data_IF_275776502711
#
_entry.id   IF_275776502711
#
_cell.length_a   1.000
_cell.length_b   1.000
_cell.length_c   1.000
_cell.angle_alpha   90.00
_cell.angle_beta   90.00
_cell.angle_gamma   90.00
#
_symmetry.space_group_name_H-M   'P 1'
#
loop_
_entity.id
_entity.type
_entity.pdbx_description
1 polymer ?
#
# COMPACT_ATOMS: atom_id res chain seq x y z
N UNK A 1 9.86 -0.57 15.58
CA UNK A 1 8.74 -1.22 16.43
C UNK A 1 10.03 -2.65 17.51
N UNK A 2 11.01 -3.00 16.95
CA UNK A 2 12.14 -3.51 17.49
C UNK A 2 12.94 -2.33 18.95
N UNK A 3 12.86 -1.21 18.43
CA UNK A 3 13.23 -0.13 19.32
C UNK A 3 11.90 -0.27 20.60
N UNK A 4 10.98 -0.17 20.50
CA UNK A 4 10.16 -0.64 21.38
C UNK A 4 10.45 -1.56 23.00
N UNK A 5 9.74 -1.08 24.49
CA UNK A 5 10.21 -1.47 25.83
C UNK A 5 9.61 -3.21 25.10
N UNK A 6 10.39 -4.34 26.01
CA UNK A 6 9.90 -5.93 25.78
C UNK A 6 8.62 -6.20 26.17
N UNK A 7 8.02 -5.28 27.43
CA UNK A 7 6.48 -5.58 27.76
C UNK A 7 5.81 -5.14 26.78
N UNK A 8 5.74 -3.95 25.97
CA UNK A 8 4.95 -3.20 25.04
C UNK A 8 4.86 -4.11 23.78
N UNK A 9 5.94 -5.00 23.62
CA UNK A 9 5.85 -5.71 22.38
C UNK A 9 4.89 -6.73 22.66
N UNK A 10 4.98 -7.27 23.81
CA UNK A 10 4.39 -8.73 24.56
C UNK A 10 2.85 -8.59 24.74
N UNK A 11 2.55 -7.35 24.99
CA UNK A 11 1.51 -6.43 24.89
C UNK A 11 0.43 -6.36 23.70
N UNK A 12 1.31 -6.04 22.96
CA UNK A 12 0.25 -5.15 21.46
C UNK A 12 1.08 -6.75 20.29
N UNK A 13 1.99 -7.94 20.59
CA UNK A 13 1.43 -8.41 19.58
C UNK A 13 0.62 -9.12 19.16
N UNK A 14 -0.26 -9.58 19.83
CA UNK A 14 -1.45 -10.70 19.45
C UNK A 14 -1.95 -9.56 18.55
N UNK A 15 -2.17 -8.16 18.83
CA UNK A 15 -3.38 -7.35 18.14
C UNK A 15 -2.47 -6.72 16.67
N UNK A 16 -1.29 -6.79 16.72
CA UNK A 16 -0.19 -6.91 15.89
C UNK A 16 -0.25 -8.37 14.14
N UNK A 17 -0.17 -9.35 14.93
CA UNK A 17 -0.56 -10.22 14.34
C UNK A 17 -1.85 -10.95 13.75
N UNK A 18 -3.25 -10.30 14.62
CA UNK A 18 -4.37 -10.52 14.04
C UNK A 18 -4.60 -9.45 12.88
N UNK A 19 -3.99 -8.15 12.89
CA UNK A 19 -3.68 -6.91 12.20
C UNK A 19 -3.40 -7.68 10.65
N UNK A 20 -2.16 -8.10 10.76
CA UNK A 20 -1.49 -8.96 9.40
C UNK A 20 -2.32 -10.08 9.24
N UNK A 21 -3.08 -10.82 9.85
CA UNK A 21 -4.16 -11.88 9.75
C UNK A 21 -5.22 -11.23 8.69
N UNK A 22 -6.09 -9.74 9.67
CA UNK A 22 -6.66 -8.94 8.79
C UNK A 22 -6.32 -8.70 7.36
N UNK A 23 -5.40 -8.27 6.94
CA UNK A 23 -4.34 -7.61 5.65
C UNK A 23 -4.09 -9.35 4.74
N UNK A 24 -4.13 -10.51 5.06
CA UNK A 24 -3.88 -11.50 3.96
C UNK A 24 -5.63 -11.82 3.98
N UNK A 25 -6.51 -12.56 5.09
CA UNK A 25 -7.18 -13.06 4.11
C UNK A 25 -8.60 -12.18 4.68
N UNK A 26 -8.28 -11.23 5.30
CA UNK A 26 -9.87 -10.41 5.07
C UNK A 26 -10.48 -10.57 6.13
N UNK A 27 -11.63 -9.91 6.17
CA UNK A 27 -12.69 -9.93 7.25
C UNK A 27 -14.28 -9.88 7.33
N UNK A 28 -14.75 -10.94 7.89
CA UNK A 28 -16.19 -10.83 7.85
C UNK A 28 -16.96 -9.35 9.20
N UNK A 29 -17.66 -8.91 9.13
CA UNK A 29 -18.34 -7.82 9.73
C UNK A 29 -20.00 -7.97 9.51
N UNK A 30 -20.83 -7.81 9.73
CA UNK A 30 -22.16 -7.11 9.77
C UNK A 30 -22.47 -5.83 8.92
N UNK A 31 -22.73 -5.72 7.94
CA UNK A 31 -23.36 -4.67 7.40
C UNK A 31 -25.13 -4.58 7.34
N UNK A 32 -25.55 -3.30 7.98
CA UNK A 32 -26.79 -3.60 8.08
C UNK A 32 -27.70 -4.72 8.55
N UNK A 33 -26.99 -5.84 9.40
CA UNK A 33 -27.38 -6.95 10.39
C UNK A 33 -27.12 -8.16 9.09
N UNK A 34 -26.57 -8.13 8.01
CA UNK A 34 -25.86 -8.88 6.82
C UNK A 34 -24.73 -9.13 6.80
N UNK A 35 -24.63 -10.35 7.21
CA UNK A 35 -22.89 -10.91 7.31
C UNK A 35 -21.72 -10.44 5.78
N UNK A 36 -21.42 -9.89 6.14
CA UNK A 36 -20.45 -8.73 5.00
C UNK A 36 -18.89 -9.53 4.71
N UNK A 37 -18.11 -10.21 3.87
CA UNK A 37 -17.06 -10.14 3.59
C UNK A 37 -16.22 -9.34 2.93
N UNK A 38 -15.07 -8.90 3.07
CA UNK A 38 -14.23 -8.28 2.64
C UNK A 38 -12.71 -8.39 2.51
N UNK A 39 -12.06 -8.55 1.37
CA UNK A 39 -10.86 -8.85 1.43
C UNK A 39 -9.99 -8.22 2.00
N UNK A 40 -8.30 -8.57 2.39
CA UNK A 40 -7.70 -8.10 3.07
C UNK A 40 -7.50 -6.37 2.55
N UNK A 41 -7.18 -6.54 0.85
CA UNK A 41 -6.69 -4.79 0.18
C UNK A 41 -7.81 -4.52 0.72
N UNK A 42 -9.22 -4.55 0.27
CA UNK A 42 -10.52 -3.89 0.94
C UNK A 42 -10.53 -3.77 2.61
N UNK A 43 -9.70 -4.33 3.53
CA UNK A 43 -9.62 -3.73 4.80
C UNK A 43 -9.06 -2.67 4.89
N UNK A 44 -7.60 -3.11 4.45
CA UNK A 44 -6.52 -1.83 4.00
C UNK A 44 -6.78 -0.37 3.77
N UNK A 45 -7.65 -0.66 2.72
CA UNK A 45 -8.11 0.46 1.96
C UNK A 45 -9.10 1.40 3.23
N UNK A 46 -10.22 0.75 3.53
CA UNK A 46 -11.17 0.97 4.80
C UNK A 46 -10.40 1.66 5.92
N UNK A 47 -9.29 0.89 6.62
CA UNK A 47 -8.91 0.70 8.18
C UNK A 47 -7.78 1.77 8.01
N UNK A 48 -6.57 1.63 7.64
CA UNK A 48 -5.62 2.13 7.38
C UNK A 48 -5.22 3.12 6.27
N UNK A 49 -5.97 3.16 5.03
CA UNK A 49 -5.54 3.85 3.77
C UNK A 49 -6.32 5.48 3.91
N UNK A 50 -5.48 6.59 5.04
CA UNK A 50 -6.15 8.29 5.09
C UNK A 50 -6.10 8.60 3.50
N UNK A 51 -7.14 9.28 3.00
CA UNK A 51 -7.66 9.91 1.99
C UNK A 51 -7.57 11.12 2.28
N UNK A 52 -7.87 11.95 1.05
CA UNK A 52 -8.32 13.50 1.66
C UNK A 52 -9.67 14.12 2.28
N UNK A 53 -10.18 13.22 1.96
CA UNK A 53 -11.39 13.52 3.51
C UNK A 53 -11.71 13.07 4.51
N UNK A 54 -10.15 12.06 4.99
CA UNK A 54 -10.12 10.92 6.15
C UNK A 54 -9.67 9.44 5.28
N UNK A 55 -10.57 8.42 6.40
CA UNK A 55 -10.86 7.13 6.26
C UNK A 55 -12.18 6.89 5.02
N UNK A 56 -11.76 6.41 4.25
CA UNK A 56 -12.81 5.47 3.39
C UNK A 56 -14.35 5.04 3.91
N UNK A 57 -15.45 5.39 3.81
CA UNK A 57 -16.65 4.64 4.08
C UNK A 57 -16.77 3.29 3.27
N UNK A 58 -17.43 2.40 3.79
CA UNK A 58 -17.85 1.20 3.03
C UNK A 58 -19.02 1.21 1.81
N UNK A 59 -18.96 1.33 1.01
CA UNK A 59 -19.41 1.20 -0.65
C UNK A 59 -19.49 -0.09 -1.17
N UNK A 60 -21.03 -0.41 -1.20
CA UNK A 60 -20.88 -1.93 -1.77
C UNK A 60 -20.19 -2.09 -2.90
N UNK A 61 -20.13 -0.96 -4.46
CA UNK A 61 -19.95 -1.08 -5.32
C UNK A 61 -18.28 -0.98 -5.50
N UNK A 62 -17.13 -0.98 -4.34
CA UNK A 62 -16.00 -1.26 -4.23
C UNK A 62 -15.76 -2.22 -3.63
N UNK A 63 -16.51 -3.36 -2.80
CA UNK A 63 -16.53 -4.25 -2.55
C UNK A 63 -16.64 -5.32 -3.74
N UNK A 64 -17.25 -4.98 -4.57
CA UNK A 64 -17.26 -5.87 -6.22
C UNK A 64 -15.84 -5.62 -6.71
N UNK A 65 -15.50 -4.27 -6.98
CA UNK A 65 -14.45 -4.01 -7.41
C UNK A 65 -12.70 -4.58 -6.82
N UNK A 66 -12.89 -4.83 -5.01
CA UNK A 66 -11.69 -5.72 -4.86
C UNK A 66 -11.87 -6.81 -4.95
N UNK A 67 -13.38 -7.56 -4.89
CA UNK A 67 -13.18 -8.96 -5.18
C UNK A 67 -12.83 -9.64 -6.47
N UNK A 68 -12.94 -8.70 -7.69
CA UNK A 68 -12.97 -8.89 -8.99
C UNK A 68 -11.81 -8.75 -8.69
N UNK A 69 -10.92 -7.84 -8.57
CA UNK A 69 -9.06 -7.86 -8.04
C UNK A 69 -8.72 -8.77 -7.86
N UNK A 70 -9.16 -9.35 -6.53
CA UNK A 70 -8.83 -10.85 -5.70
C UNK A 70 -8.65 -12.04 -6.82
N UNK A 71 -10.06 -12.22 -7.83
CA UNK A 71 -10.16 -12.90 -8.82
C UNK A 71 -9.33 -13.03 -9.58
N UNK A 72 -8.84 -11.88 -10.11
CA UNK A 72 -8.22 -11.54 -11.35
C UNK A 72 -6.66 -11.65 -11.11
N UNK A 73 -5.85 -11.86 -9.42
CA UNK A 73 -5.16 -12.22 -9.01
C UNK A 73 -4.97 -13.45 -9.30
N UNK A 74 -5.64 -14.45 -8.85
CA UNK A 74 -5.73 -15.23 -8.19
C UNK A 74 -5.70 -16.59 -9.95
N UNK A 75 -6.27 -16.09 -10.75
CA UNK A 75 -6.10 -16.65 -12.70
C UNK A 75 -4.78 -16.10 -13.31
N UNK A 76 -3.98 -17.23 -12.99
CA UNK A 76 -2.66 -16.83 -13.88
C UNK A 76 -3.11 -16.60 -15.06
N UNK A 77 -3.74 -16.46 -15.80
CA UNK A 77 -4.06 -16.23 -16.89
C UNK A 77 -4.73 -14.45 -17.42
N UNK A 78 -4.97 -14.02 -15.84
CA UNK A 78 -5.44 -12.64 -15.78
C UNK A 78 -3.88 -11.90 -15.68
N UNK A 79 -3.37 -11.31 -17.09
CA UNK A 79 -2.75 -10.10 -16.86
C UNK A 79 -2.68 -8.98 -16.88
N UNK A 80 -4.14 -8.61 -16.52
CA UNK A 80 -4.10 -6.71 -16.32
C UNK A 80 -6.15 -6.74 -15.86
N UNK A 81 -6.48 -5.74 -15.26
CA UNK A 81 -7.67 -5.22 -15.28
C UNK A 81 -7.96 -3.91 -16.00
N UNK A 82 -9.21 -3.51 -17.11
CA UNK A 82 -9.67 -2.59 -17.34
C UNK A 82 -10.95 -2.34 -16.87
N UNK A 83 -10.87 -1.07 -16.00
CA UNK A 83 -12.36 -0.58 -15.07
C UNK A 83 -12.41 0.73 -16.07
N UNK A 84 -14.07 0.40 -16.46
CA UNK A 84 -14.73 1.94 -16.91
C UNK A 84 -15.39 1.85 -15.74
N UNK A 85 -15.37 3.56 -15.43
CA UNK A 85 -16.44 3.86 -14.33
C UNK A 85 -16.78 5.54 -14.75
N UNK A 86 -17.70 5.81 -13.79
CA UNK A 86 -18.25 7.21 -13.73
C UNK A 86 -16.71 8.25 -13.21
N UNK A 87 -16.85 9.29 -13.21
CA UNK A 87 -16.43 10.47 -12.70
C UNK A 87 -16.48 10.40 -11.18
N UNK A 88 -15.58 10.98 -10.68
CA UNK A 88 -15.22 10.48 -8.44
C UNK A 88 -16.12 9.46 -7.98
N UNK A 89 -16.09 8.43 -9.20
CA UNK A 89 -15.95 6.95 -7.90
C UNK A 89 -14.93 6.35 -6.80
N UNK A 90 -13.93 7.35 -6.35
CA UNK A 90 -12.88 7.01 -5.94
C UNK A 90 -11.80 5.72 -6.01
N UNK A 91 -11.99 5.55 -7.52
CA UNK A 91 -11.40 4.27 -7.80
C UNK A 91 -9.73 4.69 -7.82
N UNK A 92 -9.15 6.24 -7.97
CA UNK A 92 -8.12 6.62 -7.76
C UNK A 92 -7.42 6.38 -6.48
N UNK A 93 -8.16 6.87 -5.78
CA UNK A 93 -8.33 6.22 -4.09
C UNK A 93 -7.66 4.90 -4.21
N UNK A 94 -8.25 4.54 -4.45
CA UNK A 94 -8.35 2.54 -4.48
C UNK A 94 -6.92 2.01 -5.10
N UNK A 95 -6.90 2.14 -6.41
CA UNK A 95 -6.06 1.81 -6.95
C UNK A 95 -4.13 2.34 -6.13
N UNK A 96 -4.29 3.93 -5.63
CA UNK A 96 -2.83 4.19 -4.94
C UNK A 96 -3.18 3.20 -3.47
N UNK A 97 -3.89 2.48 -3.11
CA UNK A 97 -4.25 2.54 -1.73
C UNK A 97 -3.48 0.67 -2.14
N UNK A 98 -4.07 -0.17 -3.17
CA UNK A 98 -3.49 -0.91 -3.41
C UNK A 98 -2.19 -1.39 -3.76
N UNK A 99 -1.53 -0.33 -4.63
CA UNK A 99 -0.30 -0.14 -4.86
C UNK A 99 0.74 -0.03 -3.93
N UNK A 100 0.23 0.71 -2.91
CA UNK A 100 0.63 0.41 -1.22
C UNK A 100 1.02 -0.07 -0.65
N UNK A 101 -0.34 -0.75 -0.66
CA UNK A 101 -0.54 -2.57 0.09
C UNK A 101 0.69 -3.42 -0.47
N UNK A 102 0.38 -3.71 -2.07
CA UNK A 102 1.22 -4.36 -2.68
C UNK A 102 2.99 -4.11 -2.60
N UNK A 103 3.33 -2.81 -2.49
CA UNK A 103 4.73 -2.75 -2.21
C UNK A 103 5.07 -2.66 -0.78
N UNK A 104 4.31 -2.74 0.04
CA UNK A 104 4.73 -3.02 1.95
C UNK A 104 4.53 -4.25 1.97
N UNK A 105 4.17 -5.17 1.49
CA UNK A 105 3.99 -6.57 1.46
C UNK A 105 4.60 -7.58 0.89
N UNK A 106 5.22 -7.20 -0.35
CA UNK A 106 5.77 -7.85 -1.68
C UNK A 106 7.13 -7.82 -1.63
N UNK A 107 8.23 -8.80 -1.95
CA UNK A 107 9.89 -8.67 -2.41
C UNK A 107 9.83 -8.29 -3.47
N UNK A 108 10.68 -7.55 -3.99
CA UNK A 108 11.51 -7.09 -5.14
C UNK A 108 10.05 -6.67 -6.50
N UNK A 109 8.97 -5.71 -5.68
CA UNK A 109 7.93 -5.22 -6.78
C UNK A 109 8.19 -3.94 -7.42
N UNK A 110 8.25 -3.56 -8.64
CA UNK A 110 8.37 -2.60 -9.28
C UNK A 110 7.02 -2.17 -9.48
N UNK A 111 6.69 -0.86 -9.44
CA UNK A 111 5.30 -0.63 -9.54
C UNK A 111 4.93 0.78 -9.68
N UNK A 112 4.28 0.93 -10.62
CA UNK A 112 4.18 2.04 -11.68
C UNK A 112 3.11 3.02 -11.62
N UNK A 113 3.33 4.53 -11.46
CA UNK A 113 1.66 5.34 -11.73
C UNK A 113 1.95 6.08 -13.06
N UNK A 114 1.08 5.35 -14.26
CA UNK A 114 1.12 6.42 -15.52
C UNK A 114 -0.22 7.13 -15.42
N UNK A 115 0.34 8.50 -15.71
CA UNK A 115 -0.93 9.57 -15.96
C UNK A 115 -0.56 10.39 -17.72
N UNK A 116 -1.87 11.01 -17.78
CA UNK A 116 -1.87 12.12 -19.02
C UNK A 116 -0.35 12.67 -19.09
N UNK A 117 -0.40 13.39 -17.94
CA UNK A 117 0.35 14.45 -17.85
C UNK A 117 1.40 14.41 -16.25
N UNK A 118 2.72 14.41 -16.43
CA UNK A 118 3.71 14.04 -15.23
C UNK A 118 3.16 15.19 -14.04
N UNK A 119 2.40 16.27 -13.99
CA UNK A 119 1.63 17.07 -12.54
C UNK A 119 0.52 15.99 -12.30
N UNK A 120 -0.27 15.76 -12.68
CA UNK A 120 -1.39 14.53 -12.41
C UNK A 120 -0.84 13.19 -11.70
N UNK A 121 0.18 12.59 -12.56
CA UNK A 121 1.32 11.54 -12.25
C UNK A 121 1.81 11.60 -10.72
N UNK A 122 2.29 12.49 -10.86
CA UNK A 122 3.46 13.18 -9.24
C UNK A 122 2.32 13.65 -7.94
N UNK A 123 1.95 14.91 -8.70
CA UNK A 123 1.22 15.70 -7.55
C UNK A 123 -0.02 14.79 -7.16
N UNK A 124 -1.06 15.10 -8.26
CA UNK A 124 -2.29 14.37 -7.60
C UNK A 124 -2.40 12.60 -7.56
N UNK A 125 -1.21 12.06 -8.03
CA UNK A 125 -2.04 10.95 -7.69
C UNK A 125 -0.34 10.45 -6.24
N UNK A 126 0.57 10.47 -7.08
CA UNK A 126 1.91 9.82 -6.30
C UNK A 126 1.99 10.27 -5.06
N UNK A 127 2.18 11.65 -4.57
CA UNK A 127 2.37 12.25 -3.64
C UNK A 127 0.85 12.92 -2.62
N UNK A 128 -0.09 12.85 -3.41
CA UNK A 128 -1.13 13.45 -2.57
C UNK A 128 -1.90 11.90 -2.25
N UNK A 129 -1.67 10.78 -3.00
CA UNK A 129 -2.66 9.95 -2.93
C UNK A 129 -1.35 8.49 -1.97
N UNK A 130 -0.67 7.78 -3.18
CA UNK A 130 0.24 6.87 -2.32
C UNK A 130 1.42 7.32 -1.15
N UNK A 131 1.93 8.21 -1.25
CA UNK A 131 2.99 8.88 -0.43
C UNK A 131 1.85 9.27 0.95
N UNK A 132 1.01 10.08 1.10
CA UNK A 132 -0.13 9.99 1.89
C UNK A 132 -0.40 8.73 2.50
N UNK A 133 -0.83 8.00 2.35
CA UNK A 133 -1.38 6.84 2.36
C UNK A 133 -0.44 5.98 3.47
N UNK A 134 0.88 5.86 2.64
CA UNK A 134 1.70 5.23 3.00
C UNK A 134 2.02 5.69 4.38
N UNK A 135 1.70 7.05 4.31
CA UNK A 135 2.06 7.72 6.19
C UNK A 135 1.48 7.84 7.24
N UNK A 136 -0.03 7.47 6.52
CA UNK A 136 -1.05 7.40 7.22
C UNK A 136 -1.06 6.03 7.87
N UNK A 137 -0.09 5.16 7.38
CA UNK A 137 0.25 3.31 7.81
C UNK A 137 0.76 3.38 9.26
N UNK A 138 0.38 2.30 10.18
CA UNK A 138 0.54 2.49 11.76
C UNK A 138 2.37 2.24 11.19
N UNK A 139 3.07 2.13 12.46
CA UNK A 139 4.55 1.70 12.86
C UNK A 139 4.60 0.27 11.80
N UNK A 140 4.05 -0.73 12.34
CA UNK A 140 3.85 -1.91 12.24
C UNK A 140 3.84 -2.82 10.56
N UNK A 141 3.18 -1.83 9.82
CA UNK A 141 3.14 -2.16 8.41
C UNK A 141 4.13 -1.21 7.35
N UNK A 142 4.63 -0.59 7.99
CA UNK A 142 5.89 0.59 7.83
C UNK A 142 7.37 -0.40 7.20
N UNK A 143 7.52 -0.75 6.17
CA UNK A 143 8.90 -1.74 6.13
C UNK A 143 9.63 -0.49 5.89
N UNK A 144 11.19 -1.08 6.18
CA UNK A 144 12.39 0.29 5.53
C UNK A 144 12.26 0.93 4.77
N UNK A 145 12.28 2.38 4.90
CA UNK A 145 12.05 2.78 3.54
C UNK A 145 13.49 3.52 3.19
N UNK A 146 13.83 4.03 2.21
CA UNK A 146 15.20 4.29 1.66
C UNK A 146 14.55 5.77 1.61
N UNK A 147 15.92 7.19 1.68
CA UNK A 147 15.52 8.18 1.10
C UNK A 147 14.53 9.29 2.09
N UNK A 148 13.81 10.21 1.86
CA UNK A 148 13.18 11.33 2.60
C UNK A 148 11.83 10.74 2.76
N UNK A 149 10.91 11.65 3.91
CA UNK A 149 9.43 11.12 4.22
C UNK A 149 9.00 11.93 3.05
N UNK A 150 9.15 12.62 2.03
CA UNK A 150 8.34 13.57 1.60
C UNK A 150 8.51 12.76 0.18
N UNK A 151 8.96 11.66 -0.67
CA UNK A 151 9.41 11.53 -1.87
C UNK A 151 9.25 12.14 -3.09
N UNK A 152 9.49 12.78 -4.03
CA UNK A 152 8.99 13.17 -5.18
C UNK A 152 8.78 12.32 -6.03
N UNK A 153 9.73 11.68 -6.32
CA UNK A 153 10.61 10.40 -7.60
C UNK A 153 9.90 9.66 -7.54
N UNK A 154 10.39 8.67 -6.32
CA UNK A 154 9.66 7.43 -6.14
C UNK A 154 10.36 7.01 -4.57
N UNK A 155 8.93 6.18 -3.87
CA UNK A 155 8.81 5.36 -2.92
C UNK A 155 9.28 4.32 -2.97
N UNK A 156 10.86 3.91 -2.26
CA UNK A 156 11.52 3.10 -2.40
C UNK A 156 11.51 2.24 -0.73
N UNK A 157 11.29 1.06 -0.72
CA UNK A 157 11.67 0.15 0.00
C UNK A 157 12.64 -0.83 0.70
N UNK A 158 13.36 -0.15 0.22
CA UNK A 158 15.39 -0.70 0.60
C UNK A 158 16.07 -0.40 1.61
N UNK A 159 17.39 -1.06 2.03
CA UNK A 159 18.02 -0.24 3.03
C UNK A 159 18.25 1.05 2.44
N UNK A 160 18.59 2.38 3.13
CA UNK A 160 19.09 3.34 2.89
C UNK A 160 20.63 3.52 2.37
N UNK A 161 21.24 3.77 1.41
CA UNK A 161 22.54 3.55 0.78
C UNK A 161 23.50 4.09 1.30
N UNK A 162 24.06 3.77 2.61
CA UNK A 162 24.92 4.63 3.98
C UNK A 162 26.38 5.14 2.18
N UNK A 163 26.19 6.02 2.18
CA UNK A 163 27.95 6.47 1.32
C UNK A 163 28.75 5.70 2.03
N UNK A 164 29.41 4.84 1.10
CA UNK A 164 30.60 3.95 1.22
C UNK A 164 31.75 4.89 1.42
N UNK A 165 31.77 4.85 3.04
CA UNK A 165 33.41 5.76 2.85
C UNK A 165 34.05 3.98 2.49
N UNK A 166 35.54 4.92 2.22
CA UNK A 166 36.31 3.45 1.17
C UNK A 166 36.73 2.37 2.50
N UNK A 167 36.16 2.16 3.59
CA UNK A 167 36.92 0.82 4.50
C UNK A 167 35.61 0.30 4.83
N UNK A 168 34.36 0.35 5.11
CA UNK A 168 33.26 -0.36 5.51
C UNK A 168 32.23 -1.06 4.64
N UNK A 169 32.66 -2.32 3.52
CA UNK A 169 31.83 -3.05 3.44
C UNK A 169 31.03 -3.26 4.21
N UNK A 170 29.89 -2.66 4.65
CA UNK A 170 28.34 -2.98 5.29
C UNK A 170 27.71 -4.20 4.30
N UNK A 171 27.69 -5.17 5.44
CA UNK A 171 26.80 -6.57 4.43
C UNK A 171 25.13 -5.74 4.21
N UNK A 172 24.60 -5.68 3.54
CA UNK A 172 23.19 -5.57 3.43
C UNK A 172 22.51 -6.50 4.23
N UNK A 173 21.89 -5.69 4.66
CA UNK A 173 21.03 -6.87 5.30
C UNK A 173 20.08 -7.30 5.32
N UNK A 174 19.93 -8.79 4.66
CA UNK A 174 18.72 -9.28 3.19
C UNK A 174 17.32 -9.13 3.73
N UNK A 175 16.43 -8.07 4.75
CA UNK A 175 15.52 -8.01 4.97
C UNK A 175 14.50 -6.95 4.44
N UNK A 176 14.97 -6.19 3.71
CA UNK A 176 14.51 -5.05 3.02
C UNK A 176 13.98 -5.88 1.82
N UNK A 177 12.27 -4.89 1.58
CA UNK A 177 11.15 -5.44 0.28
C UNK A 177 12.03 -5.14 -0.70
N UNK A 178 12.65 -4.41 -1.06
CA UNK A 178 13.37 -3.91 -2.44
C UNK A 178 12.04 -3.37 -3.37
N UNK A 179 11.28 -3.49 -2.69
CA UNK A 179 10.04 -2.72 -3.51
C UNK A 179 10.30 -1.02 -4.19
N UNK A 180 9.68 -0.95 -4.89
CA UNK A 180 9.22 0.86 -5.34
C UNK A 180 8.39 1.16 -6.23
N UNK A 181 7.62 2.49 -5.44
CA UNK A 181 6.40 2.54 -6.20
C UNK A 181 6.98 4.09 -6.95
N UNK A 182 7.19 4.22 -8.38
CA UNK A 182 7.59 4.89 -9.18
C UNK A 182 6.55 5.76 -9.99
N UNK A 183 6.55 7.17 -10.60
CA UNK A 183 5.45 7.66 -11.69
C UNK A 183 6.11 7.78 -13.22
N UNK A 184 5.23 8.04 -13.97
CA UNK A 184 5.50 8.66 -15.41
C UNK A 184 4.58 9.12 -16.18
N UNK A 185 4.83 10.29 -17.00
CA UNK A 185 3.44 10.69 -17.83
C UNK A 185 3.92 9.85 -19.15
N UNK A 186 2.49 10.24 -19.73
CA UNK A 186 2.15 9.24 -21.26
C UNK A 186 2.94 9.94 -22.07
N UNK A 187 3.27 11.51 -22.18
CA UNK A 187 3.42 12.52 -23.12
C UNK A 187 5.03 12.32 -23.28
N UNK A 188 5.56 12.25 -24.15
CA UNK A 188 7.31 12.36 -24.07
C UNK A 188 7.05 13.63 -24.55
#
# INVERSE_FOLDING_TARGET
>A
WLEKPAEFRKKFHSYIEQEFQRRRDGVWFYNNGKPTYITGRHYMFLQWSKIDIGYPSYLAFQKEIFLHMAACEADPRCFGQLYTKCRRSGYTNICSAVLVDEATQVKEKLLGIQSKTGKDAQENIFMKKAVAIFRGYPFFFKPIQDGTTNPRMELAFREPSKRITKNNKTSQIGDALNSVINWKNTTN
#
